data_IF_342049134955
#
_entry.id   IF_342049134955
#
_cell.length_a   1.000
_cell.length_b   1.000
_cell.length_c   1.000
_cell.angle_alpha   90.00
_cell.angle_beta   90.00
_cell.angle_gamma   90.00
#
_symmetry.space_group_name_H-M   'P 1'
#
loop_
_entity.id
_entity.type
_entity.pdbx_description
1 polymer ?
#
# COMPACT_ATOMS: atom_id res chain seq x y z
N UNK A 1 -27.75 10.54 -26.59
CA UNK A 1 -26.44 11.05 -26.28
C UNK A 1 -25.79 10.66 -25.25
N UNK A 2 -24.53 9.93 -26.20
CA UNK A 2 -23.70 9.15 -24.95
C UNK A 2 -22.32 10.06 -24.20
N UNK A 3 -23.06 10.52 -23.48
CA UNK A 3 -21.91 11.43 -22.51
C UNK A 3 -20.70 10.73 -22.74
N UNK A 4 -19.38 10.78 -23.25
CA UNK A 4 -17.89 10.44 -22.86
C UNK A 4 -17.78 11.16 -21.76
N UNK A 5 -17.66 10.24 -20.59
CA UNK A 5 -17.22 10.06 -19.55
C UNK A 5 -15.58 10.31 -19.32
N UNK A 6 -15.16 11.69 -19.12
CA UNK A 6 -13.71 11.72 -19.65
C UNK A 6 -13.35 11.25 -18.48
N UNK A 7 -12.53 10.27 -18.56
CA UNK A 7 -11.46 9.45 -17.84
C UNK A 7 -10.62 10.43 -16.63
N UNK A 8 -10.84 10.19 -15.38
CA UNK A 8 -10.20 11.00 -14.25
C UNK A 8 -8.50 11.01 -14.43
N UNK A 9 -8.31 12.16 -14.02
CA UNK A 9 -6.51 11.87 -13.84
C UNK A 9 -5.94 12.01 -12.65
N UNK A 10 -5.30 10.89 -12.19
CA UNK A 10 -4.63 10.04 -10.99
C UNK A 10 -3.55 10.91 -10.75
N UNK A 11 -3.46 11.65 -9.80
CA UNK A 11 -2.46 11.48 -8.93
C UNK A 11 -1.69 11.16 -7.52
N UNK A 12 -0.31 10.52 -7.13
CA UNK A 12 -0.31 10.37 -6.03
C UNK A 12 1.21 10.81 -5.69
N UNK A 13 1.08 11.10 -3.87
CA UNK A 13 2.10 11.46 -3.20
C UNK A 13 2.17 11.11 -1.55
N UNK A 14 2.66 12.00 -1.23
CA UNK A 14 2.89 11.60 0.90
C UNK A 14 3.06 12.89 1.24
N UNK A 15 2.38 12.86 2.80
CA UNK A 15 2.98 13.61 4.03
C UNK A 15 4.23 12.80 4.08
N UNK A 16 5.15 13.19 4.35
CA UNK A 16 6.59 13.30 4.80
C UNK A 16 6.22 13.47 6.43
N UNK A 17 6.56 12.41 6.95
CA UNK A 17 6.62 12.96 8.31
C UNK A 17 8.04 12.18 9.12
N UNK A 18 8.58 13.16 9.99
CA UNK A 18 9.57 12.77 11.45
C UNK A 18 8.76 13.57 12.31
N UNK A 19 9.81 12.92 13.21
CA UNK A 19 9.38 12.85 14.70
C UNK A 19 11.20 13.59 15.53
N UNK A 20 11.43 15.15 15.46
CA UNK A 20 12.48 15.97 15.91
C UNK A 20 11.75 16.16 16.99
N UNK A 21 12.84 16.15 18.12
CA UNK A 21 12.74 16.74 19.61
C UNK A 21 10.95 16.69 20.26
N UNK A 22 10.55 15.60 20.07
CA UNK A 22 9.16 15.48 20.57
C UNK A 22 8.28 16.27 19.37
N UNK A 23 8.71 16.65 18.33
CA UNK A 23 7.80 17.55 18.16
C UNK A 23 7.65 16.65 16.44
N UNK A 24 6.46 16.79 15.80
CA UNK A 24 6.15 16.42 14.38
C UNK A 24 6.61 17.56 13.28
N UNK A 25 7.14 17.05 12.24
CA UNK A 25 7.81 17.89 11.38
C UNK A 25 7.39 17.19 9.96
N UNK A 26 7.00 18.26 9.00
CA UNK A 26 6.15 17.36 7.66
C UNK A 26 7.44 18.30 6.72
N UNK A 27 7.38 17.21 5.47
CA UNK A 27 8.07 17.92 3.97
C UNK A 27 7.49 18.84 3.25
N UNK A 28 7.61 19.51 2.49
CA UNK A 28 6.95 20.20 1.59
C UNK A 28 7.62 20.71 0.58
N UNK A 29 7.41 20.73 -0.44
CA UNK A 29 8.12 21.26 -1.65
C UNK A 29 7.50 23.10 -1.94
N UNK A 30 8.11 23.56 -2.62
CA UNK A 30 8.29 24.76 -3.60
C UNK A 30 8.05 24.65 -5.31
N UNK A 31 7.28 25.12 -5.63
CA UNK A 31 6.93 25.02 -6.73
C UNK A 31 6.97 25.79 -7.79
N UNK A 32 8.15 26.32 -8.45
CA UNK A 32 8.84 28.46 -9.27
C UNK A 32 7.67 28.20 -10.00
N UNK A 33 7.29 27.25 -10.66
CA UNK A 33 6.21 27.79 -12.03
C UNK A 33 4.90 27.96 -11.27
N UNK A 34 4.12 27.75 -10.08
CA UNK A 34 3.55 27.86 -9.43
C UNK A 34 3.28 29.06 -8.62
N UNK A 35 4.97 29.34 -8.03
CA UNK A 35 5.09 30.02 -6.51
C UNK A 35 4.11 28.91 -5.21
N UNK A 36 4.12 28.15 -5.30
CA UNK A 36 3.17 27.57 -4.42
C UNK A 36 3.61 26.61 -3.32
N UNK A 37 3.48 26.21 -2.46
CA UNK A 37 4.04 25.45 -1.40
C UNK A 37 3.09 24.11 -1.18
N UNK A 38 3.29 23.21 -1.75
CA UNK A 38 2.46 21.66 -1.56
C UNK A 38 3.20 20.29 -1.15
N UNK A 39 2.15 19.32 -0.64
CA UNK A 39 2.70 17.98 -0.63
C UNK A 39 3.34 17.87 -1.75
N UNK A 40 4.70 16.89 -1.52
CA UNK A 40 5.17 16.39 -3.18
C UNK A 40 4.42 15.20 -3.20
N UNK A 41 3.62 15.44 -5.10
CA UNK A 41 3.28 14.73 -5.60
C UNK A 41 2.95 14.85 -6.79
N UNK A 42 2.77 13.69 -7.65
CA UNK A 42 2.28 14.18 -9.17
C UNK A 42 2.39 13.01 -9.80
N UNK A 43 1.57 12.69 -10.71
CA UNK A 43 0.38 12.21 -11.71
C UNK A 43 0.76 10.56 -11.50
N UNK A 44 -0.01 9.53 -11.76
CA UNK A 44 0.13 8.03 -12.19
C UNK A 44 0.67 8.02 -13.39
N UNK A 45 1.65 6.98 -14.01
CA UNK A 45 2.24 6.68 -14.92
C UNK A 45 1.22 5.37 -15.75
N UNK A 46 1.18 5.36 -16.97
CA UNK A 46 0.47 4.56 -17.39
C UNK A 46 0.78 3.17 -17.32
N UNK A 47 0.26 2.00 -16.49
CA UNK A 47 0.61 0.78 -15.89
C UNK A 47 0.95 1.02 -14.64
N UNK A 48 1.48 2.19 -13.78
CA UNK A 48 1.56 2.57 -12.36
C UNK A 48 0.49 2.27 -11.51
N UNK A 49 1.14 1.57 -10.33
CA UNK A 49 -0.34 1.31 -9.11
C UNK A 49 -0.18 2.67 -8.27
N UNK A 50 -1.08 3.24 -7.51
CA UNK A 50 -0.64 4.38 -6.68
C UNK A 50 -0.11 4.37 -5.82
N UNK A 51 0.60 3.67 -4.53
CA UNK A 51 1.47 3.43 -3.73
C UNK A 51 2.70 3.82 -4.83
N UNK A 52 3.34 2.88 -5.80
CA UNK A 52 4.41 2.97 -6.64
C UNK A 52 4.60 4.69 -7.12
N UNK A 53 3.39 5.49 -7.92
CA UNK A 53 3.10 6.91 -8.22
C UNK A 53 3.69 7.55 -6.68
N UNK A 54 3.10 7.58 -5.45
CA UNK A 54 3.33 7.90 -4.91
C UNK A 54 5.18 8.18 -3.99
N UNK A 55 5.60 6.54 -4.02
CA UNK A 55 6.80 6.52 -3.55
C UNK A 55 7.68 7.35 -4.88
N UNK A 56 7.49 6.86 -5.95
CA UNK A 56 8.26 7.85 -6.42
C UNK A 56 8.58 8.90 -7.13
N UNK A 57 7.17 9.87 -7.21
CA UNK A 57 7.23 11.34 -6.83
C UNK A 57 7.90 12.04 -5.93
N UNK A 58 7.63 11.00 -4.46
CA UNK A 58 8.66 11.94 -3.47
C UNK A 58 9.61 11.59 -3.36
N UNK A 59 10.25 10.69 -4.12
CA UNK A 59 11.55 10.37 -4.16
C UNK A 59 12.64 11.00 -5.48
N UNK A 60 11.46 11.76 -6.61
CA UNK A 60 11.95 12.39 -7.68
C UNK A 60 12.11 14.28 -7.38
N UNK A 61 11.15 14.22 -6.18
CA UNK A 61 10.57 16.05 -6.09
C UNK A 61 11.27 16.32 -5.01
N UNK A 62 12.31 15.41 -3.88
CA UNK A 62 12.48 15.77 -3.00
C UNK A 62 13.65 15.04 -2.44
N UNK A 63 14.46 13.69 -3.53
CA UNK A 63 14.92 13.22 -2.84
C UNK A 63 15.11 11.95 -1.83
N UNK A 64 14.15 12.34 -0.67
CA UNK A 64 13.76 11.17 -0.32
C UNK A 64 13.22 9.99 0.07
N UNK A 65 13.87 9.02 -0.13
CA UNK A 65 13.10 7.73 0.06
C UNK A 65 12.59 7.07 1.23
N UNK A 66 11.08 6.90 0.94
CA UNK A 66 9.67 6.55 1.84
C UNK A 66 9.28 5.03 1.98
N UNK A 67 8.63 4.90 3.41
CA UNK A 67 7.77 3.82 3.39
C UNK A 67 6.81 4.34 3.32
N UNK A 68 5.44 3.91 2.44
CA UNK A 68 4.11 4.33 2.78
C UNK A 68 3.35 3.93 4.11
N UNK A 69 2.68 4.47 5.20
CA UNK A 69 2.04 4.39 6.48
C UNK A 69 0.90 4.32 6.16
N UNK A 70 -0.44 5.00 6.98
CA UNK A 70 -1.85 5.16 6.73
C UNK A 70 -2.36 5.68 5.62
N UNK A 71 -2.73 5.75 4.57
CA UNK A 71 -3.89 6.36 3.57
C UNK A 71 -4.79 7.80 4.71
N UNK A 72 -4.29 8.42 3.67
CA UNK A 72 -4.82 10.27 4.28
C UNK A 72 -5.99 11.02 3.24
N UNK A 73 -6.65 11.93 3.69
CA UNK A 73 -7.61 12.80 2.64
C UNK A 73 -7.04 12.74 1.64
N UNK A 74 -7.29 12.62 0.74
CA UNK A 74 -7.03 12.77 -0.84
C UNK A 74 -8.00 13.92 -1.29
N UNK A 75 -7.52 14.88 -2.34
CA UNK A 75 -8.36 15.90 -3.12
C UNK A 75 -8.78 15.46 -4.52
N UNK A 76 -10.31 15.75 -4.70
CA UNK A 76 -10.77 15.79 -5.05
C UNK A 76 -11.24 17.37 -6.07
N UNK A 77 -10.67 17.68 -7.38
CA UNK A 77 -11.43 18.85 -8.08
C UNK A 77 -10.92 18.86 -9.34
N UNK A 78 -11.60 19.51 -10.23
CA UNK A 78 -11.70 19.70 -11.76
C UNK A 78 -10.04 20.60 -12.25
N UNK A 79 -9.87 20.10 -13.39
CA UNK A 79 -8.59 20.73 -13.96
C UNK A 79 -9.22 21.74 -14.98
N UNK A 80 -8.37 22.72 -15.72
CA UNK A 80 -9.10 24.21 -16.35
C UNK A 80 -9.75 23.22 -17.61
N UNK A 81 -9.59 21.94 -18.05
CA UNK A 81 -10.36 21.13 -19.20
C UNK A 81 -11.18 20.64 -18.39
N UNK A 82 -11.86 20.75 -17.43
CA UNK A 82 -13.24 20.02 -17.25
C UNK A 82 -13.39 18.60 -16.69
N UNK A 83 -11.71 17.57 -16.57
CA UNK A 83 -11.21 16.67 -16.36
C UNK A 83 -11.64 16.56 -14.76
N UNK A 84 -11.68 15.72 -13.96
CA UNK A 84 -11.70 15.25 -12.72
C UNK A 84 -10.22 14.78 -12.54
N UNK A 85 -10.24 15.89 -11.75
CA UNK A 85 -8.39 15.25 -10.86
C UNK A 85 -8.50 14.68 -9.28
N UNK A 86 -7.95 13.26 -9.47
CA UNK A 86 -7.91 12.43 -8.02
C UNK A 86 -6.93 12.33 -6.93
N UNK A 87 -6.35 13.29 -6.62
CA UNK A 87 -4.85 12.81 -5.55
C UNK A 87 -5.10 12.39 -4.42
N UNK A 88 -4.16 11.18 -4.19
CA UNK A 88 -4.03 10.49 -3.34
C UNK A 88 -3.22 10.24 -2.09
N UNK A 89 -3.29 10.77 -1.09
CA UNK A 89 -2.04 10.73 -0.04
C UNK A 89 -1.61 9.77 0.56
N UNK A 90 -0.70 9.38 1.34
CA UNK A 90 -0.22 8.80 2.82
C UNK A 90 0.63 9.58 3.28
N UNK A 91 0.28 9.20 4.79
CA UNK A 91 1.41 9.38 5.44
C UNK A 91 2.82 8.34 5.53
N UNK A 92 3.84 9.27 5.40
CA UNK A 92 5.17 8.08 5.09
C UNK A 92 5.78 8.65 6.04
N UNK A 93 6.79 7.59 6.13
CA UNK A 93 8.10 7.95 7.03
C UNK A 93 9.73 8.12 6.06
N UNK A 94 10.09 8.65 6.41
CA UNK A 94 11.75 8.28 5.64
C UNK A 94 11.76 6.82 5.34
N UNK A 95 12.89 6.19 4.45
CA UNK A 95 13.28 4.84 4.87
C UNK A 95 14.07 4.64 6.06
N UNK A 96 14.41 3.11 6.36
CA UNK A 96 15.33 3.25 7.04
C UNK A 96 16.10 2.59 6.50
N UNK A 97 17.55 2.65 6.76
CA UNK A 97 18.62 2.19 5.81
C UNK A 97 18.24 0.63 5.96
N UNK A 98 18.77 0.01 7.10
CA UNK A 98 18.84 -1.01 7.44
C UNK A 98 17.89 -2.13 7.40
N UNK A 99 16.75 -1.31 7.96
CA UNK A 99 15.08 -2.06 8.19
C UNK A 99 14.56 -2.10 6.30
N UNK A 100 14.30 -1.28 5.88
CA UNK A 100 13.76 -1.16 4.75
C UNK A 100 14.85 -1.70 3.47
N UNK A 101 16.16 -1.85 3.15
CA UNK A 101 17.24 -1.86 2.50
C UNK A 101 16.66 -2.55 1.58
N UNK A 102 16.22 -4.06 1.85
CA UNK A 102 15.61 -5.11 0.79
C UNK A 102 14.15 -4.68 0.61
N UNK A 103 13.30 -3.79 1.08
CA UNK A 103 11.69 -3.41 0.07
C UNK A 103 12.62 -2.59 -0.89
N UNK A 104 13.40 -2.03 -0.49
CA UNK A 104 14.08 -0.29 -1.39
C UNK A 104 14.46 -1.36 -2.54
N UNK A 105 15.27 -2.18 -2.49
CA UNK A 105 16.10 -2.66 -4.16
C UNK A 105 15.88 -3.25 -5.23
N UNK A 106 14.33 -3.07 -4.95
CA UNK A 106 13.68 -3.88 -6.07
C UNK A 106 12.87 -2.74 -7.00
N UNK A 107 13.37 -1.17 -6.43
CA UNK A 107 12.29 0.24 -6.51
C UNK A 107 13.55 0.33 -8.17
N UNK A 108 12.77 1.08 -9.15
CA UNK A 108 13.71 1.40 -10.13
C UNK A 108 14.08 2.87 -9.58
N UNK A 109 15.46 3.33 -9.97
CA UNK A 109 16.45 4.37 -9.85
C UNK A 109 15.12 5.99 -10.64
N UNK A 110 14.77 6.84 -9.84
CA UNK A 110 14.26 7.75 -10.22
C UNK A 110 15.29 8.88 -10.60
N UNK A 111 14.83 9.51 -11.40
CA UNK A 111 15.78 10.91 -11.85
C UNK A 111 15.23 12.50 -10.89
N UNK A 112 15.95 13.15 -10.63
CA UNK A 112 15.39 13.88 -9.45
C UNK A 112 14.44 14.74 -10.39
N UNK A 113 13.37 15.83 -10.01
CA UNK A 113 13.02 16.50 -11.05
C UNK A 113 13.74 18.04 -11.16
N UNK A 114 13.53 18.61 -12.34
CA UNK A 114 14.17 19.80 -12.57
C UNK A 114 13.91 21.00 -11.64
N UNK A 115 14.75 21.83 -11.56
CA UNK A 115 14.39 23.12 -10.68
C UNK A 115 14.10 23.78 -11.34
N UNK A 116 12.75 23.79 -12.55
CA UNK A 116 11.79 24.66 -13.10
C UNK A 116 10.88 23.81 -12.61
N UNK A 117 10.61 22.58 -11.91
CA UNK A 117 9.27 21.79 -11.53
C UNK A 117 9.14 21.81 -9.84
N UNK A 118 10.24 21.74 -8.92
CA UNK A 118 10.64 22.07 -7.93
C UNK A 118 12.31 22.55 -7.52
N UNK A 119 12.06 23.51 -6.90
CA UNK A 119 13.20 24.11 -6.55
C UNK A 119 13.42 24.20 -5.41
N UNK A 120 12.64 23.96 -4.14
CA UNK A 120 12.91 23.95 -2.64
C UNK A 120 12.51 22.28 -2.07
N UNK A 121 13.03 21.87 -1.25
CA UNK A 121 12.57 21.05 -0.15
C UNK A 121 12.45 21.03 1.06
N UNK A 122 11.48 21.46 2.07
CA UNK A 122 11.73 21.77 3.21
C UNK A 122 11.35 20.77 4.48
N UNK A 123 11.15 20.94 5.62
CA UNK A 123 11.08 20.24 6.75
C UNK A 123 10.49 21.27 7.55
N UNK A 124 9.47 21.24 8.00
CA UNK A 124 8.91 22.48 8.46
C UNK A 124 7.68 21.71 10.07
N UNK A 125 8.24 22.85 11.00
CA UNK A 125 6.68 22.51 12.05
C UNK A 125 5.44 22.55 11.30
N UNK A 126 4.65 21.80 11.81
CA UNK A 126 3.10 21.68 11.72
C UNK A 126 2.42 22.93 11.58
N UNK A 127 2.58 24.05 12.21
CA UNK A 127 2.06 25.33 12.28
C UNK A 127 2.74 26.20 11.04
N UNK A 128 3.95 25.93 10.84
CA UNK A 128 5.13 26.54 9.54
C UNK A 128 4.14 26.02 8.42
N UNK A 129 4.05 24.82 8.11
CA UNK A 129 3.39 23.89 7.29
C UNK A 129 1.49 24.62 6.98
N UNK A 130 1.31 24.72 8.07
CA UNK A 130 -0.33 25.38 7.68
C UNK A 130 -0.43 26.43 6.99
N UNK A 131 1.28 27.02 7.49
CA UNK A 131 0.89 29.03 6.58
C UNK A 131 1.74 28.92 5.58
N UNK A 132 3.06 27.72 5.10
CA UNK A 132 3.38 27.58 3.96
C UNK A 132 2.28 27.72 2.86
N UNK A 133 1.68 25.89 3.36
CA UNK A 133 0.37 25.44 2.32
C UNK A 133 -0.21 26.54 1.72
N UNK A 134 -0.01 26.56 0.44
CA UNK A 134 -0.45 27.82 -0.65
C UNK A 134 -2.36 27.33 -0.58
N UNK A 135 -2.39 26.27 -0.85
CA UNK A 135 -3.87 25.55 -0.74
C UNK A 135 -4.36 25.15 0.22
N UNK A 136 -5.90 26.03 0.40
CA UNK A 136 -6.41 25.58 1.66
C UNK A 136 -6.50 24.49 2.16
N UNK A 137 -7.13 23.56 0.98
CA UNK A 137 -7.37 22.14 0.41
C UNK A 137 -6.45 21.16 1.03
N UNK A 138 -4.97 21.26 0.88
CA UNK A 138 -3.76 21.20 1.62
C UNK A 138 -3.58 20.79 3.05
N UNK A 139 -3.99 21.47 3.66
CA UNK A 139 -4.56 21.60 4.88
C UNK A 139 -4.99 20.23 5.40
N UNK A 140 -6.33 19.88 4.66
CA UNK A 140 -7.28 18.31 5.03
C UNK A 140 -6.19 17.77 5.63
N UNK A 141 -5.67 17.00 4.58
CA UNK A 141 -4.33 15.75 5.08
C UNK A 141 -3.64 15.70 6.02
N UNK A 142 -3.33 17.06 6.28
CA UNK A 142 -2.52 17.98 7.18
C UNK A 142 -2.85 17.70 8.82
N UNK A 143 -4.35 17.77 8.88
CA UNK A 143 -4.86 17.63 10.48
C UNK A 143 -5.28 16.26 10.33
N UNK A 144 -5.55 15.59 9.53
CA UNK A 144 -5.51 14.11 9.38
C UNK A 144 -4.11 13.57 10.27
N UNK A 145 -3.20 13.89 9.44
CA UNK A 145 -1.80 13.60 9.70
C UNK A 145 -1.22 13.70 11.13
N UNK A 146 -1.57 14.99 11.75
CA UNK A 146 -1.74 15.36 12.83
C UNK A 146 -2.58 14.68 13.98
N UNK A 147 -4.01 14.43 13.74
CA UNK A 147 -4.68 13.41 14.49
C UNK A 147 -4.21 12.32 14.95
N UNK A 148 -3.56 11.96 14.13
CA UNK A 148 -3.29 10.61 13.90
C UNK A 148 -1.55 10.31 14.85
N UNK A 149 -1.00 11.45 14.79
CA UNK A 149 0.05 11.57 15.70
C UNK A 149 -0.19 11.31 16.65
N UNK A 150 -1.11 12.72 17.66
CA UNK A 150 -1.54 13.23 18.82
C UNK A 150 -1.84 11.50 19.19
N UNK A 151 -2.66 10.77 18.40
CA UNK A 151 -3.44 9.48 18.77
C UNK A 151 -2.41 8.41 19.43
N UNK A 152 -0.93 8.17 18.54
CA UNK A 152 0.11 7.34 18.45
C UNK A 152 -0.67 6.45 17.09
N UNK A 153 -0.83 6.87 16.36
CA UNK A 153 -1.35 6.21 14.72
C UNK A 153 -0.36 6.21 14.13
N UNK A 154 0.54 6.70 14.24
CA UNK A 154 1.60 7.05 12.53
C UNK A 154 2.88 6.31 12.58
N UNK A 155 3.20 5.42 13.32
CA UNK A 155 4.35 4.23 13.57
C UNK A 155 3.29 3.50 13.32
N UNK A 156 2.99 3.15 12.26
CA UNK A 156 2.42 1.95 11.81
C UNK A 156 3.63 0.74 10.89
N UNK A 157 3.13 -0.54 11.19
CA UNK A 157 3.40 -1.31 10.29
C UNK A 157 2.37 -2.14 9.58
N UNK A 158 2.50 -3.40 8.88
CA UNK A 158 1.82 -3.52 7.60
C UNK A 158 1.58 -5.25 7.70
N UNK A 159 0.18 -5.44 7.88
CA UNK A 159 -0.30 -7.09 7.19
C UNK A 159 -1.01 -6.90 5.97
N UNK A 160 -0.20 -6.87 4.66
CA UNK A 160 -1.04 -7.50 3.45
C UNK A 160 -1.47 -8.26 2.95
N UNK A 161 -2.98 -8.39 2.96
CA UNK A 161 -3.19 -9.90 2.23
C UNK A 161 -3.28 -10.03 0.28
N UNK A 162 -2.63 -10.50 0.28
CA UNK A 162 -2.69 -10.78 -1.32
C UNK A 162 -4.01 -11.68 -1.49
N UNK A 163 -5.16 -11.72 -2.58
CA UNK A 163 -5.35 -12.74 -3.35
C UNK A 163 -4.57 -13.35 -4.31
N UNK A 164 -4.10 -14.80 -4.38
CA UNK A 164 -3.22 -15.07 -5.40
C UNK A 164 -3.26 -14.70 -6.83
N UNK A 165 -2.60 -14.68 -7.54
CA UNK A 165 -2.90 -13.97 -9.48
C UNK A 165 -3.93 -14.79 -10.24
N UNK A 166 -4.10 -14.24 -11.57
CA UNK A 166 -5.43 -15.56 -12.19
C UNK A 166 -4.71 -17.07 -12.13
N UNK A 167 -5.31 -18.10 -11.80
CA UNK A 167 -5.16 -19.05 -12.04
C UNK A 167 -5.70 -19.89 -13.42
N UNK A 168 -5.38 -20.89 -13.74
CA UNK A 168 -5.86 -21.89 -14.58
C UNK A 168 -7.02 -22.56 -14.36
N UNK A 169 -8.32 -22.54 -14.95
CA UNK A 169 -9.51 -23.16 -15.04
C UNK A 169 -9.56 -24.40 -13.76
N UNK A 170 -10.19 -25.04 -13.02
CA UNK A 170 -10.02 -26.13 -11.75
C UNK A 170 -10.41 -27.20 -13.05
N UNK A 171 -11.21 -27.09 -13.88
CA UNK A 171 -12.12 -27.96 -14.99
C UNK A 171 -10.92 -27.89 -15.64
N UNK A 172 -9.92 -27.48 -15.97
CA UNK A 172 -8.90 -27.39 -17.47
C UNK A 172 -7.45 -28.29 -16.43
N UNK A 173 -7.23 -27.86 -15.45
CA UNK A 173 -5.86 -29.03 -14.63
C UNK A 173 -6.37 -30.25 -14.37
N UNK A 174 -5.48 -31.35 -14.43
CA UNK A 174 -5.33 -32.37 -13.89
C UNK A 174 -4.53 -33.11 -13.54
N UNK A 175 -3.49 -32.36 -12.98
CA UNK A 175 -2.38 -32.72 -12.45
C UNK A 175 -2.25 -32.65 -10.81
N UNK A 176 -3.50 -32.47 -10.36
CA UNK A 176 -3.91 -31.95 -8.92
C UNK A 176 -3.90 -30.66 -8.52
N UNK A 177 -4.87 -30.49 -7.36
CA UNK A 177 -4.92 -28.90 -7.33
C UNK A 177 -3.88 -28.28 -6.96
N UNK A 178 -3.18 -28.24 -6.06
CA UNK A 178 -1.86 -28.01 -5.30
C UNK A 178 -1.15 -27.53 -6.22
N UNK A 179 -0.87 -27.92 -7.85
CA UNK A 179 0.31 -27.86 -8.33
C UNK A 179 -0.66 -26.69 -9.40
N UNK A 180 -1.55 -26.04 -9.25
CA UNK A 180 -2.56 -25.42 -10.17
C UNK A 180 -1.82 -24.20 -10.90
N UNK A 181 -1.34 -24.00 -11.56
CA UNK A 181 -0.61 -22.77 -12.09
C UNK A 181 -1.17 -21.28 -12.29
N UNK A 182 -0.26 -20.40 -12.56
CA UNK A 182 -1.31 -18.80 -12.85
C UNK A 182 -1.20 -19.20 -14.37
N UNK A 183 -2.02 -18.21 -14.97
CA UNK A 183 -2.00 -17.68 -16.40
C UNK A 183 -0.96 -17.21 -16.58
N UNK A 184 -0.84 -16.58 -18.02
CA UNK A 184 0.02 -14.88 -18.59
C UNK A 184 -0.27 -14.25 -17.59
N UNK A 185 -2.52 -14.03 -17.35
CA UNK A 185 -2.63 -13.00 -17.04
C UNK A 185 -2.04 -12.65 -15.12
N UNK A 186 -1.99 -13.75 -15.03
CA UNK A 186 -1.75 -14.20 -13.50
C UNK A 186 -0.17 -13.68 -13.03
N UNK A 187 0.43 -14.56 -14.37
CA UNK A 187 1.99 -13.84 -14.09
C UNK A 187 2.07 -12.28 -14.21
N UNK A 188 1.61 -11.66 -14.88
CA UNK A 188 1.78 -10.22 -15.27
C UNK A 188 1.18 -9.25 -13.86
N UNK A 189 0.01 -9.99 -13.17
CA UNK A 189 -0.45 -9.47 -11.63
C UNK A 189 0.75 -9.74 -10.69
N UNK A 190 1.32 -10.67 -10.89
CA UNK A 190 2.62 -11.26 -9.99
C UNK A 190 3.58 -10.30 -10.10
N UNK A 191 3.92 -9.63 -11.61
CA UNK A 191 4.88 -8.62 -11.69
C UNK A 191 4.31 -7.19 -10.74
N UNK A 192 3.40 -7.04 -11.27
CA UNK A 192 2.57 -6.08 -10.63
C UNK A 192 2.36 -5.33 -9.15
N UNK A 193 2.51 -7.24 -8.43
CA UNK A 193 2.18 -6.66 -6.84
C UNK A 193 3.99 -5.94 -6.81
N UNK A 194 4.84 -6.29 -7.06
CA UNK A 194 6.25 -6.27 -6.78
C UNK A 194 6.60 -4.07 -6.56
N UNK A 195 6.34 -3.12 -6.74
CA UNK A 195 6.16 -1.88 -6.31
C UNK A 195 5.15 -1.89 -5.06
N UNK A 196 3.99 -2.68 -5.31
CA UNK A 196 3.08 -2.46 -4.44
C UNK A 196 3.58 -2.86 -2.62
N UNK A 197 4.06 -4.11 -2.89
CA UNK A 197 4.75 -4.46 -1.49
C UNK A 197 5.83 -3.81 -1.32
N UNK A 198 6.92 -3.25 -2.25
CA UNK A 198 7.69 -2.46 -1.63
C UNK A 198 7.48 -1.03 -1.19
N UNK A 199 6.49 -0.32 -1.86
CA UNK A 199 6.08 0.51 -1.08
C UNK A 199 5.71 0.51 0.31
N UNK A 200 5.18 -0.29 1.04
CA UNK A 200 4.30 -0.47 2.19
C UNK A 200 5.98 -1.11 3.43
N UNK A 201 6.81 -1.27 2.33
CA UNK A 201 8.23 -1.95 2.94
C UNK A 201 7.82 -3.28 3.20
N UNK A 202 7.64 -3.83 2.59
CA UNK A 202 6.94 -5.56 3.05
C UNK A 202 8.45 -6.34 3.34
N UNK A 203 8.84 -6.62 4.40
CA UNK A 203 9.91 -7.82 4.83
C UNK A 203 9.83 -9.31 5.00
N UNK A 204 8.67 -9.64 4.73
CA UNK A 204 8.56 -11.28 5.15
C UNK A 204 7.25 -11.36 3.95
N UNK A 205 7.14 -12.57 3.81
CA UNK A 205 6.14 -13.00 2.83
C UNK A 205 6.06 -14.70 3.74
N UNK A 206 4.79 -15.01 3.91
CA UNK A 206 3.87 -15.81 3.86
C UNK A 206 2.73 -16.27 2.90
N UNK A 207 2.52 -17.75 2.56
CA UNK A 207 1.92 -18.02 1.91
C UNK A 207 1.40 -19.41 1.66
N UNK A 208 0.29 -19.82 0.80
CA UNK A 208 -0.03 -21.08 0.77
C UNK A 208 0.96 -21.90 0.03
N UNK A 209 1.21 -22.75 0.34
CA UNK A 209 2.03 -23.50 -0.29
C UNK A 209 2.10 -24.20 -1.71
N UNK A 210 0.74 -24.05 -2.40
CA UNK A 210 -0.44 -24.53 -3.58
C UNK A 210 0.50 -23.26 -4.66
N UNK A 211 0.82 -23.92 -5.89
CA UNK A 211 1.75 -22.98 -6.57
C UNK A 211 1.60 -21.78 -7.34
N UNK A 212 -0.14 -21.73 -7.34
CA UNK A 212 -0.31 -19.77 -7.39
C UNK A 212 -0.32 -18.94 -6.52
N UNK A 213 -0.31 -19.92 -5.45
CA UNK A 213 0.01 -18.66 -4.63
C UNK A 213 1.58 -18.47 -4.39
N UNK A 214 2.35 -19.48 -4.52
CA UNK A 214 3.86 -19.22 -4.73
C UNK A 214 4.12 -18.19 -6.04
N UNK A 215 3.65 -18.71 -6.52
CA UNK A 215 4.02 -17.93 -8.08
C UNK A 215 3.44 -16.27 -8.05
N UNK A 216 2.61 -16.11 -7.00
CA UNK A 216 1.89 -15.06 -6.76
C UNK A 216 3.09 -13.63 -6.45
N UNK A 217 3.42 -14.28 -5.88
CA UNK A 217 4.51 -13.98 -4.68
C UNK A 217 5.95 -13.87 -4.65
N UNK A 218 6.44 -14.72 -6.08
CA UNK A 218 7.56 -15.37 -5.96
C UNK A 218 8.63 -13.57 -6.63
N UNK A 219 8.11 -13.56 -7.86
CA UNK A 219 8.62 -12.17 -8.06
C UNK A 219 9.02 -10.73 -7.03
N UNK A 220 8.23 -10.91 -5.83
CA UNK A 220 8.78 -9.93 -5.30
C UNK A 220 9.90 -10.68 -4.30
N UNK A 221 9.59 -11.95 -3.76
CA UNK A 221 10.76 -12.49 -2.54
C UNK A 221 12.11 -12.51 -3.36
N UNK A 222 11.72 -12.80 -4.74
CA UNK A 222 13.17 -13.12 -5.48
C UNK A 222 14.06 -12.04 -5.54
N UNK A 223 13.34 -11.07 -5.95
CA UNK A 223 14.15 -9.45 -6.25
C UNK A 223 14.56 -8.99 -5.40
N UNK A 224 13.76 -9.05 -4.01
CA UNK A 224 13.79 -8.25 -3.12
C UNK A 224 14.94 -9.20 -2.15
N UNK A 225 15.23 -10.45 -2.22
CA UNK A 225 15.81 -11.32 -1.47
C UNK A 225 15.07 -11.44 0.12
N UNK A 226 13.94 -11.46 0.26
CA UNK A 226 13.23 -11.49 1.54
C UNK A 226 12.36 -13.09 1.90
N UNK A 227 12.69 -13.21 2.94
CA UNK A 227 12.24 -14.27 3.31
C UNK A 227 10.57 -14.80 2.64
N UNK A 228 10.32 -15.79 1.92
CA UNK A 228 9.76 -16.52 1.83
C UNK A 228 8.95 -17.73 3.01
N UNK A 229 8.33 -18.14 3.24
CA UNK A 229 7.50 -19.02 3.94
C UNK A 229 6.42 -19.37 3.77
N UNK A 230 6.02 -20.83 3.42
CA UNK A 230 5.16 -21.55 3.03
C UNK A 230 4.01 -22.39 4.23
N UNK A 231 3.21 -21.84 4.43
CA UNK A 231 2.18 -22.65 5.43
C UNK A 231 1.18 -23.23 5.06
N UNK A 232 1.02 -24.46 5.63
CA UNK A 232 -0.43 -25.54 5.20
C UNK A 232 -1.45 -24.99 5.50
N UNK A 233 -1.83 -24.33 6.77
CA UNK A 233 -2.92 -23.80 7.13
C UNK A 233 -3.67 -23.07 5.87
N UNK A 234 -2.87 -22.48 5.33
CA UNK A 234 -3.10 -21.42 4.20
C UNK A 234 -3.87 -21.53 2.96
N UNK A 235 -3.74 -23.25 2.95
CA UNK A 235 -4.01 -24.22 2.00
C UNK A 235 -5.61 -24.11 1.66
N UNK A 236 -6.78 -24.36 0.47
CA UNK A 236 -8.25 -24.84 0.36
C UNK A 236 -8.53 -25.64 1.40
N UNK A 237 -7.40 -26.81 1.26
CA UNK A 237 -7.90 -28.12 2.11
C UNK A 237 -7.90 -28.16 3.48
N UNK A 238 -6.79 -27.45 3.97
CA UNK A 238 -7.01 -27.09 5.50
C UNK A 238 -8.09 -26.07 6.04
N UNK A 239 -8.12 -25.17 5.35
CA UNK A 239 -9.31 -24.27 5.83
C UNK A 239 -11.10 -25.16 5.16
N UNK A 240 -10.98 -25.92 4.78
CA UNK A 240 -12.33 -27.29 4.94
C UNK A 240 -12.29 -27.84 5.90
N UNK A 241 -11.06 -28.69 6.23
CA UNK A 241 -10.50 -29.49 7.77
C UNK A 241 -11.46 -28.29 8.80
N UNK A 242 -10.74 -27.18 9.01
CA UNK A 242 -10.59 -26.18 10.35
C UNK A 242 -10.57 -24.81 9.80
N UNK A 243 -11.47 -24.10 9.57
CA UNK A 243 -11.26 -23.04 9.36
C UNK A 243 -10.65 -21.87 10.12
N UNK A 244 -10.26 -22.14 11.49
CA UNK A 244 -9.46 -21.50 12.42
C UNK A 244 -8.01 -20.95 12.14
N UNK A 245 -7.47 -22.09 11.34
CA UNK A 245 -6.27 -22.48 11.56
C UNK A 245 -5.06 -20.81 10.55
N UNK A 246 -6.31 -20.57 9.40
CA UNK A 246 -5.99 -19.69 8.65
C UNK A 246 -6.18 -18.02 9.83
N UNK A 247 -7.06 -18.04 10.21
CA UNK A 247 -7.20 -17.24 11.71
C UNK A 247 -5.72 -17.01 12.38
N UNK A 248 -5.72 -17.89 13.21
CA UNK A 248 -4.49 -18.31 14.16
C UNK A 248 -3.39 -17.70 13.22
N UNK A 249 -2.83 -18.40 11.92
CA UNK A 249 -1.83 -17.60 11.05
C UNK A 249 -1.84 -16.08 11.46
N UNK A 250 -3.12 -15.44 10.83
CA UNK A 250 -3.00 -13.88 10.74
C UNK A 250 -3.02 -13.17 11.77
N UNK A 251 -3.67 -13.81 13.52
CA UNK A 251 -3.48 -13.30 14.63
C UNK A 251 -1.78 -12.88 14.78
N UNK A 252 -0.95 -14.32 14.64
CA UNK A 252 0.44 -14.12 14.35
C UNK A 252 0.96 -13.35 13.90
N UNK A 253 0.35 -13.19 12.61
CA UNK A 253 1.33 -11.75 11.62
C UNK A 253 0.63 -10.27 12.22
N UNK A 254 -0.57 -10.38 12.57
CA UNK A 254 -0.66 -9.23 13.57
C UNK A 254 -0.25 -8.29 14.79
N UNK A 255 0.17 -9.62 15.30
CA UNK A 255 0.68 -9.24 16.26
C UNK A 255 2.37 -8.90 16.43
N UNK A 256 3.00 -9.56 15.47
CA UNK A 256 4.33 -9.56 15.53
C UNK A 256 5.34 -7.98 14.51
N UNK A 257 5.91 -7.77 15.20
CA UNK A 257 6.86 -6.39 15.03
C UNK A 257 7.37 -6.15 13.56
N UNK A 258 6.28 -6.89 12.93
CA UNK A 258 7.19 -6.83 11.11
C UNK A 258 6.15 -6.50 10.12
N UNK A 259 6.72 -5.70 8.72
CA UNK A 259 5.41 -5.87 7.57
C UNK A 259 5.88 -6.99 6.74
N UNK A 260 4.55 -7.64 6.65
CA UNK A 260 4.39 -8.92 6.08
C UNK A 260 3.44 -8.72 5.20
N UNK A 261 3.83 -9.81 4.32
CA UNK A 261 2.82 -9.96 3.31
C UNK A 261 1.90 -11.37 2.98
N UNK A 262 0.91 -11.79 3.43
CA UNK A 262 0.30 -12.99 3.54
C UNK A 262 -0.73 -13.44 2.51
N UNK A 263 -0.29 -14.32 1.08
CA UNK A 263 -0.78 -14.49 0.34
C UNK A 263 -1.93 -16.35 0.14
N UNK A 264 -2.82 -15.65 -0.10
CA UNK A 264 -3.83 -16.97 0.27
C UNK A 264 -4.95 -17.25 -1.16
N UNK A 265 -5.80 -17.86 -0.99
CA UNK A 265 -6.92 -18.03 -1.97
C UNK A 265 -8.22 -17.76 -1.63
N UNK A 266 -9.40 -17.51 -2.27
CA UNK A 266 -10.81 -16.91 -1.90
C UNK A 266 -11.49 -17.81 -0.58
N UNK A 267 -11.64 -18.81 -0.67
CA UNK A 267 -12.27 -19.57 0.41
C UNK A 267 -11.71 -19.26 1.39
N UNK A 268 -10.68 -18.71 1.90
CA UNK A 268 -10.07 -18.34 2.97
C UNK A 268 -10.25 -16.77 3.59
N UNK A 269 -11.09 -16.13 2.41
CA UNK A 269 -10.96 -14.55 2.71
C UNK A 269 -12.13 -14.26 3.52
N UNK A 270 -13.10 -14.95 3.91
CA UNK A 270 -13.97 -14.53 4.64
C UNK A 270 -13.44 -14.57 6.05
N UNK A 271 -12.88 -16.41 6.53
CA UNK A 271 -12.18 -15.98 8.21
C UNK A 271 -11.31 -14.82 8.44
N UNK A 272 -9.95 -14.87 7.06
CA UNK A 272 -9.20 -13.52 7.06
C UNK A 272 -10.09 -12.10 7.19
N UNK A 273 -11.04 -11.75 6.63
CA UNK A 273 -11.37 -10.73 6.67
C UNK A 273 -12.39 -10.75 8.47
N UNK A 274 -12.48 -11.60 8.92
CA UNK A 274 -13.53 -11.54 9.71
C UNK A 274 -11.88 -11.01 11.39
N UNK A 275 -11.54 -11.78 11.07
CA UNK A 275 -10.40 -11.75 12.03
C UNK A 275 -9.50 -10.17 11.50
N UNK A 276 -9.41 -9.72 10.77
CA UNK A 276 -9.01 -8.30 10.42
C UNK A 276 -9.82 -7.44 11.02
N UNK A 277 -11.05 -7.58 11.19
CA UNK A 277 -12.78 -6.90 11.72
C UNK A 277 -12.45 -7.40 12.65
N UNK A 278 -12.15 -7.83 13.75
CA UNK A 278 -11.81 -7.93 14.94
C UNK A 278 -10.79 -6.98 15.82
N UNK A 279 -9.68 -7.06 14.86
CA UNK A 279 -8.70 -6.15 14.79
C UNK A 279 -9.27 -4.71 14.80
N UNK A 280 -10.18 -4.36 14.01
CA UNK A 280 -10.42 -2.95 14.02
C UNK A 280 -10.98 -2.59 14.94
N UNK A 281 -11.16 -0.83 15.26
CA UNK A 281 -12.14 -0.46 15.89
C UNK A 281 -13.07 0.47 15.15
N UNK A 282 -13.89 1.22 15.44
CA UNK A 282 -14.81 2.50 15.27
C UNK A 282 -14.27 3.42 14.66
N UNK A 283 -12.51 3.59 14.82
CA UNK A 283 -11.93 5.09 14.34
C UNK A 283 -10.88 4.52 13.41
N UNK A 284 -10.96 3.39 12.84
CA UNK A 284 -9.98 2.73 11.99
C UNK A 284 -10.38 3.41 10.37
N UNK A 285 -9.23 3.63 9.62
CA UNK A 285 -9.75 4.40 8.45
C UNK A 285 -9.52 3.28 7.35
N UNK A 286 -10.51 3.23 6.20
CA UNK A 286 -11.12 2.76 5.51
C UNK A 286 -12.05 1.89 5.60
N UNK A 287 -12.37 0.71 5.12
CA UNK A 287 -13.78 0.16 4.83
C UNK A 287 -13.04 -1.25 4.37
N UNK A 288 -13.16 -2.76 5.10
CA UNK A 288 -13.21 -3.82 4.24
C UNK A 288 -14.34 -4.17 3.83
N UNK A 289 -13.91 -5.12 2.98
CA UNK A 289 -14.71 -5.82 1.96
C UNK A 289 -15.68 -6.69 2.63
N UNK A 290 -17.30 -6.46 2.12
CA UNK A 290 -18.22 -7.11 3.06
C UNK A 290 -18.53 -8.38 2.00
N UNK A 291 -18.35 -8.55 0.79
CA UNK A 291 -19.33 -9.54 0.00
C UNK A 291 -18.01 -10.09 -0.57
N UNK A 292 -18.40 -11.58 -0.72
CA UNK A 292 -17.01 -12.49 -1.72
C UNK A 292 -17.17 -11.83 -3.07
N UNK A 293 -15.87 -12.02 -3.94
CA UNK A 293 -15.21 -12.66 -3.16
C UNK A 293 -14.33 -12.05 -2.33
N UNK A 294 -14.34 -11.08 -1.92
CA UNK A 294 -13.82 -9.98 -0.70
C UNK A 294 -12.56 -9.09 -1.67
N UNK A 295 -11.43 -10.08 -1.81
CA UNK A 295 -10.62 -9.14 -3.52
C UNK A 295 -10.71 -10.48 -4.54
N UNK A 296 -10.40 -9.38 -5.64
CA UNK A 296 -10.39 -10.18 -6.98
C UNK A 296 -8.87 -10.61 -6.91
N UNK A 297 -8.64 -11.78 -8.11
CA UNK A 297 -7.29 -11.94 -8.17
C UNK A 297 -6.21 -11.18 -8.41
N UNK A 298 -5.33 -11.56 -8.04
CA UNK A 298 -3.95 -10.35 -7.91
C UNK A 298 -4.62 -8.69 -7.32
N UNK A 299 -5.64 -8.66 -6.33
CA UNK A 299 -5.76 -7.94 -5.59
C UNK A 299 -5.09 -7.85 -4.12
N UNK A 300 -5.19 -6.91 -3.40
CA UNK A 300 -4.28 -6.91 -2.13
C UNK A 300 -5.55 -5.94 -1.18
N UNK A 301 -5.13 -5.92 -0.28
CA UNK A 301 -5.63 -5.29 0.99
C UNK A 301 -4.24 -5.17 1.74
N UNK A 302 -4.47 -3.81 2.48
CA UNK A 302 -3.22 -3.64 3.51
C UNK A 302 -4.03 -3.53 4.78
N UNK A 303 -3.69 -3.66 5.55
CA UNK A 303 -4.11 -3.67 7.44
C UNK A 303 -2.85 -2.55 7.83
N UNK A 304 -2.99 -1.37 8.36
CA UNK A 304 -1.70 -0.61 9.25
C UNK A 304 -2.33 -0.80 10.47
N UNK A 305 -1.02 -1.07 11.19
CA UNK A 305 -0.91 -1.75 12.84
C UNK A 305 -0.01 -0.95 13.36
N UNK A 306 -0.90 -0.85 14.52
CA UNK A 306 0.22 -0.19 15.35
C UNK A 306 0.22 -1.12 16.69
N UNK A 307 0.97 -1.03 18.09
CA UNK A 307 1.05 -1.64 19.35
C UNK A 307 1.85 -3.46 18.75
N UNK A 308 1.83 -4.29 19.34
CA UNK A 308 2.18 -5.75 19.49
C UNK A 308 1.63 -6.82 20.04
N UNK A 309 1.70 -7.74 19.89
CA UNK A 309 1.25 -9.26 20.56
C UNK A 309 -0.47 -8.59 21.12
N UNK A 310 -1.09 -8.93 22.37
CA UNK A 310 -2.58 -8.23 22.48
C UNK A 310 -2.86 -6.78 22.41
N UNK A 311 -1.63 -5.95 22.11
CA UNK A 311 -2.40 -4.32 22.05
C UNK A 311 -2.39 -4.10 20.48
N UNK A 312 -1.73 -4.96 19.56
CA UNK A 312 -1.86 -4.99 18.07
C UNK A 312 -3.10 -4.40 17.74
N UNK A 313 -3.34 -3.44 16.53
CA UNK A 313 -4.83 -2.75 16.75
C UNK A 313 -4.12 -2.20 15.15
N UNK A 314 -5.63 -2.19 14.21
CA UNK A 314 -5.69 -2.27 12.95
C UNK A 314 -6.22 -0.38 12.56
N UNK A 315 -5.25 0.47 12.67
CA UNK A 315 -5.54 1.70 12.38
C UNK A 315 -6.20 1.99 11.15
N UNK A 316 -5.89 1.47 10.10
CA UNK A 316 -6.42 1.94 8.40
C UNK A 316 -6.10 0.53 8.34
N UNK A 317 -7.26 0.57 7.04
CA UNK A 317 -7.18 -0.49 6.14
C UNK A 317 -7.55 0.46 4.36
N UNK A 318 -6.85 -0.71 3.51
CA UNK A 318 -6.85 -0.22 1.85
C UNK A 318 -6.43 -0.87 0.94
N UNK A 319 -7.14 -1.13 0.13
CA UNK A 319 -7.25 -2.04 -1.32
C UNK A 319 -6.60 -1.76 -2.22
N UNK A 320 -5.43 -2.48 -2.99
CA UNK A 320 -5.22 -2.09 -4.38
C UNK A 320 -5.18 -3.00 -4.68
N UNK A 321 -5.83 -2.38 -6.51
CA UNK A 321 -5.34 -3.26 -7.52
C UNK A 321 -4.31 -2.94 -8.40
N UNK A 322 -3.46 -3.94 -8.32
CA UNK A 322 -2.32 -3.47 -9.16
C UNK A 322 -2.82 -3.34 -10.99
N UNK A 323 -2.37 -2.79 -11.48
CA UNK A 323 -2.53 -2.53 -12.85
C UNK A 323 -1.93 -3.94 -13.39
N UNK A 324 -2.03 -4.62 -14.12
CA UNK A 324 -1.11 -5.88 -15.21
C UNK A 324 -1.26 -5.84 -16.16
N UNK A 325 -1.53 -4.62 -16.46
CA UNK A 325 -1.04 -4.52 -18.15
C UNK A 325 -1.92 -5.57 -19.80
N UNK A 326 -2.70 -5.96 -19.33
CA UNK A 326 -3.04 -7.06 -19.61
C UNK A 326 -4.24 -7.72 -19.56
#
# INVERSE_FOLDING_TARGET
MSTSRTAAVHAAGALVWRETDHRLEVLLVHRPRYRDWSWPKGKVDPGESLPAAAVREVAEETGVTIVLGIPLPGLHYRLNDGKPKHVHYWAARPADEDGDARALSVRPPVEPASTDEVDEAVWVGVDAARDLLTRKADRTPLAALLQAWEKGRLHTRTTTIVRHGRARRRSAWRRGEQSRPLTPKGAAQSVALVPVLSAFGVREVVTSPWRRCLSTVEPYASKAGIRLAADKALTEAAHHEDPDQASEVLDELIARPRDVALCTHRPLLGAIIDTIGEATRRWTVGTLPTRDPYLRTGEVLVSHIVGRGHRARIVAVERHRPPSGL
#
